data_IF_315119600484
#
_entry.id   IF_315119600484
#
_cell.length_a   1.000
_cell.length_b   1.000
_cell.length_c   1.000
_cell.angle_alpha   90.00
_cell.angle_beta   90.00
_cell.angle_gamma   90.00
#
_symmetry.space_group_name_H-M   'P 1'
#
loop_
_entity.id
_entity.type
_entity.pdbx_description
1 polymer ?
#
# COMPACT_ATOMS: atom_id res chain seq x y z
N UNK A 1 38.38 -9.82 22.40
CA UNK A 1 37.74 -9.16 21.45
C UNK A 1 38.23 -8.80 20.30
N UNK A 2 37.26 -8.77 19.45
CA UNK A 2 37.82 -8.28 17.96
C UNK A 2 37.87 -9.11 16.72
N UNK A 3 37.45 -10.22 16.59
CA UNK A 3 37.18 -11.11 15.41
C UNK A 3 36.32 -11.63 14.90
N UNK A 4 35.64 -12.18 16.79
CA UNK A 4 34.42 -13.28 16.66
C UNK A 4 32.92 -13.05 16.10
N UNK A 5 32.81 -11.51 15.96
CA UNK A 5 31.02 -10.88 16.02
C UNK A 5 31.52 -11.32 14.50
N UNK A 6 32.26 -11.12 13.60
CA UNK A 6 32.01 -11.02 11.78
C UNK A 6 31.78 -12.52 11.34
N UNK A 7 31.78 -13.56 12.47
CA UNK A 7 31.07 -14.66 11.58
C UNK A 7 29.30 -14.84 11.98
N UNK A 8 28.51 -14.17 12.68
CA UNK A 8 27.23 -13.92 12.82
C UNK A 8 26.26 -13.19 11.75
N UNK A 9 27.43 -12.25 10.81
CA UNK A 9 26.71 -11.64 9.80
C UNK A 9 26.68 -12.30 8.17
N UNK A 10 27.73 -13.14 8.10
CA UNK A 10 27.58 -13.97 7.55
C UNK A 10 26.67 -14.84 6.79
N UNK A 11 25.62 -15.68 7.92
CA UNK A 11 24.96 -16.47 8.32
C UNK A 11 23.31 -16.24 7.99
N UNK A 12 22.89 -15.09 7.62
CA UNK A 12 21.59 -14.48 7.08
C UNK A 12 21.80 -15.09 5.77
N UNK A 13 21.46 -16.43 5.58
CA UNK A 13 20.91 -17.03 4.50
C UNK A 13 20.23 -16.28 3.41
N UNK A 14 20.74 -15.94 2.62
CA UNK A 14 20.97 -14.96 1.26
C UNK A 14 19.95 -16.33 0.01
N UNK A 15 18.85 -16.78 0.33
CA UNK A 15 18.65 -17.89 -0.29
C UNK A 15 16.73 -17.95 0.05
N UNK A 16 15.94 -16.58 0.70
CA UNK A 16 15.08 -16.49 0.49
C UNK A 16 14.45 -15.14 -0.14
N UNK A 17 15.21 -14.72 -0.74
CA UNK A 17 15.63 -13.04 -1.33
C UNK A 17 14.93 -13.23 -2.21
N UNK A 18 14.77 -14.08 -3.40
CA UNK A 18 14.40 -14.28 -4.60
C UNK A 18 12.74 -13.75 -5.09
N UNK A 19 11.70 -14.63 -3.39
CA UNK A 19 10.69 -14.24 -4.28
C UNK A 19 10.25 -13.77 -3.03
N UNK A 20 10.37 -12.76 -2.29
CA UNK A 20 10.09 -11.89 -1.82
C UNK A 20 10.60 -10.53 -2.54
N UNK A 21 11.31 -10.70 -3.52
CA UNK A 21 11.89 -9.59 -4.40
C UNK A 21 10.77 -9.13 -4.93
N UNK A 22 10.53 -10.51 -6.17
CA UNK A 22 9.48 -10.46 -6.75
C UNK A 22 8.17 -9.78 -5.97
N UNK A 23 8.24 -10.02 -5.13
CA UNK A 23 6.35 -10.06 -4.36
C UNK A 23 6.39 -8.97 -3.91
N UNK A 24 7.32 -8.14 -3.70
CA UNK A 24 7.64 -6.11 -3.10
C UNK A 24 7.52 -5.85 -4.11
N UNK A 25 8.39 -6.38 -5.43
CA UNK A 25 8.37 -5.39 -6.49
C UNK A 25 6.90 -5.40 -7.26
N UNK A 26 6.13 -6.65 -7.34
CA UNK A 26 4.53 -6.31 -7.93
C UNK A 26 4.06 -5.85 -6.90
N UNK A 27 4.26 -5.34 -5.70
CA UNK A 27 3.08 -4.42 -4.58
C UNK A 27 3.85 -2.78 -5.19
N UNK A 28 4.94 -2.74 -5.54
CA UNK A 28 5.42 -1.64 -5.65
C UNK A 28 4.47 -1.15 -7.29
N UNK A 29 4.71 -2.18 -8.18
CA UNK A 29 3.92 -1.36 -9.69
C UNK A 29 2.57 -1.74 -9.60
N UNK A 30 1.83 -2.31 -8.67
CA UNK A 30 0.12 -1.74 -8.32
C UNK A 30 0.35 -0.94 -7.31
N UNK A 31 1.15 0.06 -6.32
CA UNK A 31 0.62 1.30 -5.94
C UNK A 31 0.71 2.34 -7.03
N UNK A 32 2.10 2.27 -8.09
CA UNK A 32 2.48 3.32 -8.94
C UNK A 32 0.99 3.24 -9.73
N UNK A 33 0.59 1.99 -10.39
CA UNK A 33 -0.53 2.05 -10.81
C UNK A 33 -1.55 2.61 -10.43
N UNK A 34 -2.09 3.00 -9.11
CA UNK A 34 -2.94 3.19 -8.26
C UNK A 34 -2.66 4.91 -8.29
N UNK A 35 -1.74 5.18 -8.34
CA UNK A 35 -0.88 6.94 -8.13
C UNK A 35 -0.99 6.98 -9.62
N UNK A 36 -0.53 6.54 -10.80
CA UNK A 36 -0.77 7.15 -11.75
C UNK A 36 -2.28 7.31 -12.42
N UNK A 37 -3.16 6.29 -12.01
CA UNK A 37 -4.69 6.54 -11.98
C UNK A 37 -5.25 7.81 -11.70
N UNK A 38 -4.79 8.12 -10.18
CA UNK A 38 -5.56 8.78 -9.15
C UNK A 38 -5.03 10.16 -9.44
N UNK A 39 -3.91 10.69 -10.53
CA UNK A 39 -3.39 11.52 -10.89
C UNK A 39 -3.99 12.11 -11.77
N UNK A 40 -4.77 11.51 -12.69
CA UNK A 40 -5.37 11.62 -14.08
C UNK A 40 -6.98 11.59 -13.65
N UNK A 41 -7.08 11.77 -12.84
CA UNK A 41 -8.29 11.98 -12.08
C UNK A 41 -8.57 13.52 -12.09
N UNK A 42 -9.66 14.03 -13.70
CA UNK A 42 -10.32 15.70 -13.24
C UNK A 42 -9.93 15.98 -12.03
N UNK A 43 -9.25 17.29 -11.99
CA UNK A 43 -9.37 18.00 -10.69
C UNK A 43 -10.73 18.41 -10.08
N UNK A 44 -11.93 19.04 -11.08
CA UNK A 44 -13.31 19.56 -11.12
C UNK A 44 -14.39 18.15 -10.34
N UNK A 45 -13.55 17.03 -10.12
CA UNK A 45 -14.53 16.11 -9.96
C UNK A 45 -13.54 16.10 -8.51
N UNK A 46 -12.88 16.34 -7.59
CA UNK A 46 -12.34 16.43 -6.34
C UNK A 46 -13.29 17.28 -5.99
N UNK A 47 -14.11 16.64 -4.52
CA UNK A 47 -14.86 17.34 -3.41
C UNK A 47 -13.48 17.87 -3.15
N UNK A 48 -13.99 19.35 -2.70
CA UNK A 48 -12.46 19.85 -1.85
C UNK A 48 -11.45 20.16 -2.80
N UNK A 49 -10.83 21.09 -3.41
CA UNK A 49 -9.74 21.67 -4.37
C UNK A 49 -8.50 21.83 -3.30
N UNK A 50 -8.50 21.82 -2.17
CA UNK A 50 -7.69 21.91 -1.10
C UNK A 50 -6.82 20.29 -1.03
N UNK A 51 -7.46 19.47 -1.29
CA UNK A 51 -6.83 17.89 -1.50
C UNK A 51 -6.40 17.39 -2.88
N UNK A 52 -4.89 17.42 -2.37
CA UNK A 52 -3.82 16.79 -3.46
C UNK A 52 -3.90 15.24 -3.65
N UNK A 53 -2.89 15.06 -4.53
CA UNK A 53 -2.85 13.42 -4.99
C UNK A 53 -2.36 12.81 -3.53
N UNK A 54 -1.99 13.53 -3.13
CA UNK A 54 -1.38 12.57 -1.58
C UNK A 54 -2.34 11.94 -0.74
N UNK A 55 -3.50 13.26 -0.76
CA UNK A 55 -4.89 13.14 0.38
C UNK A 55 -5.98 11.84 -0.66
N UNK A 56 -5.95 11.54 -2.01
CA UNK A 56 -5.96 11.07 -2.68
C UNK A 56 -5.62 9.32 -2.84
N UNK A 57 -4.65 9.27 -2.57
CA UNK A 57 -3.82 8.12 -2.12
C UNK A 57 -3.79 7.35 -0.65
N UNK A 58 -3.77 8.34 0.34
CA UNK A 58 -4.62 8.26 1.74
C UNK A 58 -5.80 7.88 1.54
N UNK A 59 -6.92 8.61 1.20
CA UNK A 59 -7.92 7.79 1.63
C UNK A 59 -8.07 6.35 0.61
N UNK A 60 -7.39 5.86 -0.23
CA UNK A 60 -7.10 4.56 -1.25
C UNK A 60 -6.57 3.78 -0.03
N UNK A 61 -5.35 3.87 0.88
CA UNK A 61 -5.16 3.21 2.06
C UNK A 61 -5.85 2.91 3.00
N UNK A 62 -6.34 4.28 3.82
CA UNK A 62 -7.08 4.01 4.76
C UNK A 62 -8.31 3.23 4.26
N UNK A 63 -9.30 3.51 3.73
CA UNK A 63 -10.35 2.29 3.00
C UNK A 63 -9.97 1.00 2.73
N UNK A 64 -8.50 0.83 2.16
CA UNK A 64 -8.11 -0.75 1.78
C UNK A 64 -8.00 -1.16 3.62
N UNK A 65 -7.57 -0.59 3.98
CA UNK A 65 -6.79 -1.41 5.63
C UNK A 65 -8.24 -1.21 6.54
N UNK A 66 -8.90 -0.31 6.54
CA UNK A 66 -10.41 -0.34 7.14
C UNK A 66 -11.23 -1.48 6.13
N UNK A 67 -11.37 -2.10 4.97
CA UNK A 67 -12.11 -3.33 4.51
C UNK A 67 -10.82 -4.54 5.30
N UNK A 68 -9.54 -4.14 5.54
CA UNK A 68 -9.12 -5.69 5.53
C UNK A 68 -9.08 -5.75 7.66
N UNK A 69 -9.76 -4.79 7.74
CA UNK A 69 -9.47 -4.92 9.58
C UNK A 69 -8.49 -4.89 10.32
N UNK A 70 -7.64 -3.91 9.40
CA UNK A 70 -6.29 -2.98 10.28
C UNK A 70 -6.01 -1.91 10.66
N UNK A 71 -7.75 -1.39 10.06
CA UNK A 71 -7.39 0.25 10.82
C UNK A 71 -9.02 0.12 11.52
N UNK A 72 -9.06 0.54 12.44
CA UNK A 72 -10.70 0.95 12.66
C UNK A 72 -11.33 2.01 13.08
N UNK A 73 -10.70 2.46 13.21
CA UNK A 73 -11.00 4.56 12.84
C UNK A 73 -10.73 5.36 11.24
N UNK A 74 -12.04 4.91 10.55
CA UNK A 74 -12.32 5.75 9.45
C UNK A 74 -12.23 7.27 10.07
N UNK A 75 -11.84 8.05 9.20
CA UNK A 75 -12.24 9.48 8.82
C UNK A 75 -13.09 9.80 7.75
N UNK A 76 -14.31 10.36 8.30
CA UNK A 76 -15.07 10.82 7.03
C UNK A 76 -14.79 11.45 6.21
N UNK A 77 -13.81 12.09 6.45
CA UNK A 77 -13.04 12.88 5.29
C UNK A 77 -12.96 12.32 4.03
N UNK A 78 -12.12 11.02 4.52
CA UNK A 78 -11.23 10.18 3.38
C UNK A 78 -12.24 9.23 2.77
N UNK A 79 -13.54 8.62 3.48
CA UNK A 79 -14.47 8.49 2.82
C UNK A 79 -15.16 9.36 1.51
N UNK A 80 -15.10 10.38 1.40
CA UNK A 80 -15.80 10.82 0.24
C UNK A 80 -14.76 10.83 -1.21
N UNK A 81 -13.85 11.03 -0.39
CA UNK A 81 -11.80 11.10 -1.16
C UNK A 81 -11.96 9.97 -1.80
N UNK A 82 -12.55 8.66 -1.15
CA UNK A 82 -12.27 7.21 -1.72
C UNK A 82 -13.65 7.14 -2.64
N UNK A 83 -14.18 7.32 -2.42
CA UNK A 83 -15.91 7.52 -3.42
C UNK A 83 -15.26 7.81 -4.73
N UNK A 84 -14.84 8.91 -4.64
CA UNK A 84 -14.33 9.53 -5.63
C UNK A 84 -12.80 8.62 -6.92
N UNK A 85 -11.82 8.60 -5.85
CA UNK A 85 -10.99 7.38 -6.11
C UNK A 85 -11.24 6.24 -6.40
N UNK A 86 -12.35 5.79 -5.87
CA UNK A 86 -12.87 4.25 -6.20
C UNK A 86 -13.61 4.83 -7.55
N UNK A 87 -14.46 5.53 -7.56
CA UNK A 87 -15.32 5.84 -9.43
C UNK A 87 -14.61 5.84 -10.70
N UNK A 88 -13.30 6.07 -10.29
CA UNK A 88 -12.31 6.54 -11.45
C UNK A 88 -11.24 5.11 -11.31
N UNK A 89 -10.87 4.78 -10.39
CA UNK A 89 -9.41 4.43 -10.15
C UNK A 89 -9.97 2.77 -9.56
N UNK A 90 -11.49 2.13 -9.66
CA UNK A 90 -11.75 1.16 -9.11
C UNK A 90 -11.09 -0.04 -9.58
N UNK A 91 -10.76 -0.42 -10.98
CA UNK A 91 -9.55 -1.74 -11.27
C UNK A 91 -8.26 -1.56 -10.30
N UNK A 92 -8.01 -0.24 -10.52
CA UNK A 92 -6.49 -0.50 -9.86
C UNK A 92 -6.27 -0.73 -8.45
N UNK A 93 -7.02 0.14 -7.32
CA UNK A 93 -7.69 -0.15 -6.33
C UNK A 93 -8.05 -1.59 -5.70
N UNK A 94 -8.50 -2.28 -6.69
CA UNK A 94 -9.11 -3.72 -6.34
C UNK A 94 -7.88 -4.92 -7.01
N UNK A 95 -7.38 -4.04 -7.52
CA UNK A 95 -5.51 -5.30 -7.92
C UNK A 95 -4.86 -4.98 -7.25
N UNK A 96 -4.78 -3.83 -6.37
CA UNK A 96 -3.87 -3.35 -4.83
C UNK A 96 -4.18 -4.07 -3.49
N UNK A 97 -5.37 -4.33 -3.15
CA UNK A 97 -6.20 -4.61 -2.70
C UNK A 97 -6.07 -5.96 -2.32
N UNK A 98 -6.01 -6.77 -3.97
CA UNK A 98 -5.88 -8.15 -3.49
C UNK A 98 -4.79 -8.73 -3.14
N UNK A 99 -3.75 -7.89 -4.17
CA UNK A 99 -2.53 -8.37 -3.20
C UNK A 99 -2.09 -7.66 -1.94
N UNK A 100 -2.62 -6.73 -0.72
CA UNK A 100 -2.86 -6.83 -0.09
C UNK A 100 -3.43 -8.49 0.67
N UNK A 101 -4.42 -8.70 0.72
CA UNK A 101 -5.20 -9.75 1.42
C UNK A 101 -3.96 -11.38 0.31
N UNK A 102 -3.65 -10.89 -0.74
CA UNK A 102 -2.85 -12.48 -1.00
C UNK A 102 -1.47 -12.83 -0.34
N UNK A 103 -1.26 -11.81 0.29
CA UNK A 103 0.29 -11.54 1.57
C UNK A 103 -0.07 -12.12 2.55
N UNK A 104 0.56 -13.71 2.82
CA UNK A 104 0.29 -14.43 4.47
C UNK A 104 1.08 -13.88 5.00
N UNK A 105 0.87 -13.49 6.00
CA UNK A 105 2.04 -12.89 7.62
C UNK A 105 2.75 -11.87 7.16
N UNK A 106 1.96 -10.92 7.42
CA UNK A 106 2.01 -9.19 7.90
C UNK A 106 1.79 -9.47 9.85
N UNK A 107 1.40 -9.98 10.27
CA UNK A 107 0.48 -9.60 11.13
C UNK A 107 1.26 -10.58 12.36
N UNK A 108 2.88 -10.95 11.78
CA UNK A 108 3.32 -11.39 12.80
C UNK A 108 5.22 -10.51 13.30
N UNK A 109 4.70 -9.20 12.91
CA UNK A 109 6.17 -8.58 13.25
C UNK A 109 5.83 -7.49 14.16
N UNK A 110 5.27 -7.52 15.16
CA UNK A 110 5.42 -6.90 16.56
C UNK A 110 6.62 -7.26 17.63
N UNK A 111 7.76 -6.69 17.35
CA UNK A 111 8.53 -6.67 18.80
C UNK A 111 9.51 -5.41 18.30
#
# INVERSE_FOLDING_TARGET
MKIWILFLISSISFFAQSNNDIAVKKEIDLFLGVSECLRNIPSKKIINQEHDELSLITSVIENITLELGTNDNEQKEFRELYKIASKYCSKEINDLKASYKSTPNRVTGGL
#
